data_IF_114362365099
#
_entry.id   IF_114362365099
#
_cell.length_a   1.000
_cell.length_b   1.000
_cell.length_c   1.000
_cell.angle_alpha   90.00
_cell.angle_beta   90.00
_cell.angle_gamma   90.00
#
_symmetry.space_group_name_H-M   'P 1'
#
loop_
_entity.id
_entity.type
_entity.pdbx_description
1 polymer ?
#
# COMPACT_ATOMS: atom_id res chain seq x y z
N UNK A 1 10.64 -20.07 -0.47
CA UNK A 1 10.51 -19.73 -2.12
C UNK A 1 10.13 -18.41 -2.05
N UNK A 2 9.92 -17.49 -2.96
CA UNK A 2 10.13 -16.25 -3.41
C UNK A 2 8.61 -15.85 -3.77
N UNK A 3 7.43 -15.48 -3.28
CA UNK A 3 5.89 -15.08 -3.36
C UNK A 3 5.66 -13.93 -4.02
N UNK A 4 4.71 -13.81 -4.54
CA UNK A 4 4.13 -12.11 -4.77
C UNK A 4 3.74 -11.53 -3.31
N UNK A 5 4.51 -10.27 -3.35
CA UNK A 5 3.58 -9.69 -2.03
C UNK A 5 2.44 -8.77 -2.60
N UNK A 6 1.24 -8.96 -2.26
CA UNK A 6 0.23 -8.64 -2.23
C UNK A 6 -0.21 -7.12 -1.39
N UNK A 7 -0.85 -5.85 -1.29
CA UNK A 7 -0.38 -4.94 -0.52
C UNK A 7 -2.32 -4.47 -0.25
N UNK A 8 -2.25 -4.45 0.92
CA UNK A 8 -3.63 -3.98 1.03
C UNK A 8 -3.49 -1.94 0.91
N UNK A 9 -4.25 -1.59 0.20
CA UNK A 9 -4.36 0.23 0.00
C UNK A 9 -4.84 1.00 0.91
N UNK A 10 -4.21 2.25 1.06
CA UNK A 10 -4.63 3.03 2.06
C UNK A 10 -5.60 4.06 1.38
N UNK A 11 -6.68 4.18 1.35
CA UNK A 11 -7.42 5.36 1.08
C UNK A 11 -7.70 6.59 1.54
N UNK A 12 -7.62 7.65 0.89
CA UNK A 12 -7.36 8.88 1.71
C UNK A 12 -8.85 10.04 1.02
N UNK A 13 -9.80 10.17 1.90
CA UNK A 13 -10.85 11.12 1.59
C UNK A 13 -10.33 12.73 0.98
N UNK A 14 -10.62 13.20 -0.46
CA UNK A 14 -10.87 14.39 -0.52
C UNK A 14 -11.58 15.41 -1.02
N UNK A 15 -12.12 16.79 -1.34
CA UNK A 15 -13.08 17.36 -1.79
C UNK A 15 -13.58 17.12 -2.85
N UNK A 16 -12.92 16.10 -3.65
CA UNK A 16 -12.83 15.88 -5.05
C UNK A 16 -12.96 14.53 -5.46
N UNK A 17 -12.87 13.71 -3.90
CA UNK A 17 -13.04 12.48 -4.23
C UNK A 17 -14.61 11.76 -4.48
N UNK A 18 -14.86 10.78 -4.73
CA UNK A 18 -16.45 10.36 -5.56
C UNK A 18 -16.04 8.74 -4.90
N UNK A 19 -17.03 7.79 -5.46
CA UNK A 19 -17.35 6.51 -5.37
C UNK A 19 -16.42 5.85 -6.51
N UNK A 20 -15.59 6.34 -7.74
CA UNK A 20 -15.34 5.61 -8.93
C UNK A 20 -14.63 4.39 -8.49
N UNK A 21 -13.60 4.70 -7.49
CA UNK A 21 -12.46 3.32 -6.78
C UNK A 21 -13.49 2.39 -6.47
N UNK A 22 -14.86 2.90 -6.11
CA UNK A 22 -15.64 1.57 -6.13
C UNK A 22 -16.23 0.79 -6.54
N UNK A 23 -17.01 1.90 -7.79
CA UNK A 23 -17.93 1.12 -9.11
C UNK A 23 -17.39 0.78 -10.15
N UNK A 24 -15.69 1.17 -10.00
CA UNK A 24 -14.90 0.33 -11.61
C UNK A 24 -14.20 -0.49 -10.86
N UNK A 25 -13.63 -0.67 -9.79
CA UNK A 25 -12.57 -1.42 -9.14
C UNK A 25 -13.00 -2.41 -8.32
N UNK A 26 -14.53 -2.15 -7.37
CA UNK A 26 -14.87 -2.72 -6.67
C UNK A 26 -14.06 -3.08 -5.21
N UNK A 27 -13.48 -1.79 -4.74
CA UNK A 27 -12.94 -1.16 -3.40
C UNK A 27 -13.35 -1.21 -2.83
N UNK A 28 -14.02 -1.54 -1.29
CA UNK A 28 -14.56 -1.21 0.09
C UNK A 28 -13.85 0.29 0.03
N UNK A 29 -14.32 1.11 0.07
CA UNK A 29 -13.73 2.94 0.02
C UNK A 29 -14.33 3.18 1.27
N UNK A 30 -13.93 4.58 2.16
CA UNK A 30 -14.58 4.54 3.37
C UNK A 30 -15.67 5.71 3.33
N UNK A 31 -15.54 6.52 2.14
CA UNK A 31 -16.97 7.62 1.77
C UNK A 31 -16.80 7.79 0.71
N UNK A 32 -18.20 8.14 -0.16
CA UNK A 32 -17.96 8.85 -1.19
C UNK A 32 -17.35 9.76 -1.36
N UNK A 33 -16.30 10.49 -0.90
CA UNK A 33 -15.72 10.97 -0.66
C UNK A 33 -14.10 10.87 -1.27
N UNK A 34 -13.80 9.08 -1.57
CA UNK A 34 -12.45 8.72 -1.21
C UNK A 34 -11.97 9.36 -2.93
N UNK A 35 -11.01 10.21 -2.44
CA UNK A 35 -10.41 10.50 -3.85
C UNK A 35 -8.94 9.97 -4.20
N UNK A 36 -8.19 9.38 -3.51
CA UNK A 36 -7.08 8.89 -3.71
C UNK A 36 -6.56 7.31 -2.87
N UNK A 37 -6.56 6.22 -4.19
CA UNK A 37 -6.21 5.27 -3.50
C UNK A 37 -4.64 4.59 -3.50
N UNK A 38 -3.69 4.50 -2.35
CA UNK A 38 -2.28 4.61 -2.29
C UNK A 38 -2.25 3.08 -1.89
N UNK A 39 -2.25 2.50 -3.58
CA UNK A 39 -2.25 0.91 -3.56
C UNK A 39 -0.58 0.22 -3.61
N UNK A 40 0.23 1.25 -3.88
CA UNK A 40 1.68 0.45 -3.21
C UNK A 40 2.50 1.71 -2.81
N UNK A 41 2.51 1.67 -1.21
CA UNK A 41 2.94 2.89 -0.46
C UNK A 41 3.99 2.89 0.80
N UNK A 42 4.91 3.06 0.67
CA UNK A 42 5.36 2.98 1.94
C UNK A 42 5.59 4.10 2.56
N UNK A 43 4.87 5.40 2.40
CA UNK A 43 4.96 7.23 2.77
C UNK A 43 4.26 7.06 4.57
N UNK A 44 5.04 7.66 5.36
CA UNK A 44 4.75 7.72 6.61
C UNK A 44 3.28 7.73 7.07
N UNK A 45 2.32 8.63 5.75
CA UNK A 45 1.18 9.15 6.61
C UNK A 45 -0.39 7.89 5.72
N UNK A 46 0.11 7.33 5.28
CA UNK A 46 -0.55 6.13 4.63
C UNK A 46 0.58 4.51 4.02
N UNK A 47 1.27 3.70 4.91
CA UNK A 47 1.55 3.20 4.32
C UNK A 47 0.92 1.59 4.44
N UNK A 48 1.22 1.33 2.86
CA UNK A 48 0.26 -0.24 2.72
C UNK A 48 0.33 -1.30 3.12
N UNK A 49 -0.28 -2.05 4.08
CA UNK A 49 0.01 -3.34 4.59
C UNK A 49 0.28 -4.44 4.06
N UNK A 50 1.16 -5.43 3.88
CA UNK A 50 1.28 -7.01 3.09
C UNK A 50 0.28 -7.78 3.61
N UNK A 51 -0.88 -8.02 2.72
CA UNK A 51 -1.74 -8.69 2.53
C UNK A 51 -1.91 -10.39 2.68
N UNK A 52 -0.48 -11.26 2.53
CA UNK A 52 -0.22 -12.30 2.22
C UNK A 52 1.02 -12.81 2.74
N UNK A 53 1.25 -13.73 2.77
CA UNK A 53 2.42 -14.82 2.99
C UNK A 53 3.03 -14.41 4.96
N UNK A 54 4.84 -14.50 4.88
CA UNK A 54 5.16 -14.58 6.14
C UNK A 54 5.34 -13.18 6.39
N UNK A 55 5.12 -11.84 5.41
CA UNK A 55 5.32 -10.71 6.54
C UNK A 55 3.85 -10.20 6.27
N UNK A 56 2.71 -11.08 6.29
CA UNK A 56 0.98 -10.57 6.17
C UNK A 56 1.07 -9.59 7.22
N UNK A 57 0.53 -8.43 7.55
CA UNK A 57 0.04 -6.97 8.32
C UNK A 57 1.81 -6.21 9.03
N UNK A 58 2.71 -6.63 7.94
CA UNK A 58 3.42 -5.49 8.36
C UNK A 58 3.45 -4.38 7.08
N UNK A 59 3.51 -3.15 7.35
CA UNK A 59 3.47 -2.55 6.26
C UNK A 59 4.97 -2.50 5.52
N UNK A 60 4.54 -1.79 4.29
CA UNK A 60 5.77 -1.84 3.35
C UNK A 60 7.24 -1.16 3.70
N UNK A 61 6.82 0.28 4.61
CA UNK A 61 7.92 1.02 5.04
C UNK A 61 8.87 0.05 6.11
N UNK A 62 8.06 -0.16 6.87
CA UNK A 62 8.73 -1.78 7.43
C UNK A 62 9.63 -2.39 7.10
N UNK A 63 9.00 -3.46 6.65
CA UNK A 63 9.94 -4.47 5.30
C UNK A 63 10.41 -3.90 4.57
N UNK A 64 10.31 -2.34 4.40
CA UNK A 64 11.79 -1.96 3.44
C UNK A 64 12.97 -1.88 4.59
N UNK A 65 12.77 -1.50 5.36
CA UNK A 65 13.71 -1.40 6.99
C UNK A 65 14.16 -2.65 7.01
N UNK A 66 13.60 -3.86 7.26
CA UNK A 66 13.95 -5.08 8.21
C UNK A 66 14.31 -5.85 7.33
N UNK A 67 13.44 -6.56 6.26
CA UNK A 67 13.84 -7.04 4.99
C UNK A 67 14.31 -6.23 3.78
N UNK A 68 15.19 -5.74 3.16
CA UNK A 68 15.49 -5.02 2.38
C UNK A 68 16.29 -6.33 1.26
N UNK A 69 16.71 -7.47 1.56
CA UNK A 69 16.87 -8.67 0.22
C UNK A 69 15.33 -8.42 -0.37
N UNK A 70 14.23 -8.12 0.48
CA UNK A 70 12.85 -8.63 -0.96
C UNK A 70 12.61 -7.32 -1.63
N UNK A 71 13.30 -6.69 -2.00
CA UNK A 71 13.71 -5.01 -2.80
C UNK A 71 15.13 -5.44 -3.65
N UNK A 72 15.93 -6.63 -4.04
CA UNK A 72 16.77 -6.65 -4.33
C UNK A 72 18.28 -6.05 -3.91
N UNK A 73 18.32 -5.47 -2.25
CA UNK A 73 19.04 -5.49 -1.66
C UNK A 73 19.21 -3.29 -2.43
N UNK A 74 17.91 -3.06 -2.77
CA UNK A 74 17.96 -1.85 -3.19
C UNK A 74 18.71 -0.40 -2.26
N UNK A 75 19.49 0.59 -2.68
CA UNK A 75 19.72 1.70 -1.84
C UNK A 75 19.02 2.55 -1.85
N UNK A 76 18.81 3.37 -0.71
CA UNK A 76 17.81 3.88 -0.28
C UNK A 76 17.78 4.63 1.32
N UNK A 77 17.45 5.43 1.65
CA UNK A 77 16.88 5.30 3.24
C UNK A 77 15.07 5.10 3.30
N UNK A 78 14.41 5.20 1.59
CA UNK A 78 13.40 5.35 1.85
C UNK A 78 12.75 4.17 1.00
N UNK A 79 11.82 3.55 0.83
CA UNK A 79 11.07 3.33 -0.54
C UNK A 79 10.09 3.77 -1.55
N UNK A 80 10.78 3.59 -2.65
CA UNK A 80 10.23 4.68 -4.25
C UNK A 80 9.44 3.34 -5.10
N UNK A 81 8.02 3.62 -5.10
CA UNK A 81 8.07 2.41 -6.63
C UNK A 81 8.11 2.93 -7.66
#
# INVERSE_FOLDING_TARGET
MSEPLFLNPVFHEKIWGGDHLRTEFGYDIPSDHTGECWAISAHPHGPATIANGEFKGITLDKLWESHREQFGNAKGKSFHS
#
